data_IF_656940375203
#
_entry.id   IF_656940375203
#
_cell.length_a   1.000
_cell.length_b   1.000
_cell.length_c   1.000
_cell.angle_alpha   90.00
_cell.angle_beta   90.00
_cell.angle_gamma   90.00
#
_symmetry.space_group_name_H-M   'P 1'
#
loop_
_entity.id
_entity.type
_entity.pdbx_description
1 polymer ?
#
# COMPACT_ATOMS: atom_id res chain seq x y z
N UNK A 1 -12.24 6.92 1.17
CA UNK A 1 -11.91 6.02 2.14
C UNK A 1 -11.33 7.15 3.15
N UNK A 2 -11.46 7.52 4.45
CA UNK A 2 -11.35 8.19 5.54
C UNK A 2 -9.91 7.69 5.93
N UNK A 3 -8.87 8.39 6.62
CA UNK A 3 -7.72 8.28 7.90
C UNK A 3 -7.52 9.66 8.20
N UNK A 4 -6.33 9.45 9.23
CA UNK A 4 -5.96 10.29 10.06
C UNK A 4 -4.63 10.87 10.06
N UNK A 5 -4.07 11.69 9.69
CA UNK A 5 -2.96 12.28 9.81
C UNK A 5 -2.69 13.28 11.20
N UNK A 6 -2.06 13.23 12.65
CA UNK A 6 -1.83 14.05 13.85
C UNK A 6 -3.29 14.68 14.07
N UNK A 7 -4.56 13.69 14.06
CA UNK A 7 -5.99 14.16 14.59
C UNK A 7 -6.42 15.00 13.30
N UNK A 8 -6.03 15.69 12.19
CA UNK A 8 -6.65 15.85 10.50
C UNK A 8 -7.23 14.95 9.96
N UNK A 9 -8.31 14.56 9.85
CA UNK A 9 -9.08 14.06 8.57
C UNK A 9 -8.76 13.86 7.50
N UNK A 10 -8.81 13.11 6.89
CA UNK A 10 -8.03 13.09 5.00
C UNK A 10 -9.59 12.30 4.55
N UNK A 11 -9.52 12.64 3.53
CA UNK A 11 -10.43 11.50 2.17
C UNK A 11 -9.32 10.75 0.77
N UNK A 12 -8.64 10.02 1.12
CA UNK A 12 -8.33 9.41 -0.30
C UNK A 12 -9.79 9.22 -0.79
N UNK A 13 -10.12 9.57 -2.42
CA UNK A 13 -11.37 9.07 -3.24
C UNK A 13 -11.05 7.48 -3.35
N UNK A 14 -12.20 7.08 -3.89
CA UNK A 14 -12.93 5.42 -4.51
C UNK A 14 -11.38 5.95 -6.00
N UNK A 15 -10.18 5.12 -6.32
CA UNK A 15 -9.42 5.23 -7.22
C UNK A 15 -10.16 3.61 -8.39
N UNK A 16 -9.75 3.45 -9.42
CA UNK A 16 -10.30 3.24 -10.59
C UNK A 16 -9.42 2.57 -10.81
N UNK A 17 -9.23 0.77 -11.01
CA UNK A 17 -8.07 0.13 -11.02
C UNK A 17 -7.04 0.45 -12.50
N UNK A 18 -7.47 1.19 -12.99
CA UNK A 18 -6.08 1.72 -14.28
C UNK A 18 -5.49 2.68 -13.28
N UNK A 19 -5.92 3.74 -12.55
CA UNK A 19 -5.21 4.14 -11.84
C UNK A 19 -4.18 3.53 -10.65
N UNK A 20 -4.59 2.47 -10.27
CA UNK A 20 -3.86 1.55 -9.41
C UNK A 20 -2.28 0.81 -10.36
N UNK A 21 -2.97 0.10 -11.54
CA UNK A 21 -1.70 -0.73 -12.35
C UNK A 21 -0.99 0.67 -12.95
N UNK A 22 -1.18 1.97 -13.19
CA UNK A 22 -0.80 3.32 -13.59
C UNK A 22 0.44 3.33 -12.24
N UNK A 23 0.42 3.77 -10.83
CA UNK A 23 0.69 4.17 -9.98
C UNK A 23 1.62 2.42 -9.65
N UNK A 24 1.07 1.61 -9.73
CA UNK A 24 1.80 0.36 -9.21
C UNK A 24 3.36 0.01 -10.16
N UNK A 25 3.49 0.50 -11.71
CA UNK A 25 4.05 0.23 -12.54
C UNK A 25 5.68 1.10 -12.04
N UNK A 26 5.48 1.80 -11.11
CA UNK A 26 7.32 2.80 -10.93
C UNK A 26 7.80 1.75 -10.23
N UNK A 27 8.97 1.93 -10.10
CA UNK A 27 10.08 1.00 -9.07
C UNK A 27 9.42 1.03 -7.92
N UNK A 28 10.29 0.12 -7.27
CA UNK A 28 9.54 -0.41 -6.00
C UNK A 28 9.43 0.36 -4.29
N UNK A 29 9.98 1.54 -4.50
CA UNK A 29 9.66 2.17 -3.21
C UNK A 29 8.71 3.22 -3.56
N UNK A 30 8.62 3.76 -5.07
CA UNK A 30 8.31 4.99 -5.76
C UNK A 30 6.70 5.44 -5.62
N UNK A 31 5.73 4.54 -5.74
CA UNK A 31 4.50 4.51 -6.28
C UNK A 31 3.46 4.77 -5.37
N UNK A 32 4.06 4.92 -4.05
CA UNK A 32 2.83 5.67 -3.29
C UNK A 32 2.53 6.86 -3.06
N UNK A 33 3.78 7.84 -3.38
CA UNK A 33 3.11 9.17 -3.30
C UNK A 33 2.92 9.68 -4.92
N UNK A 34 2.40 8.99 -5.20
CA UNK A 34 1.07 9.40 -6.47
C UNK A 34 -0.24 8.86 -6.18
N UNK A 35 -0.60 7.79 -5.40
CA UNK A 35 -1.42 7.84 -4.65
C UNK A 35 -2.29 8.64 -3.35
N UNK A 36 -0.80 8.51 -2.44
CA UNK A 36 -0.87 9.41 -1.48
C UNK A 36 0.03 10.29 -1.30
N UNK A 37 0.15 11.50 -1.65
CA UNK A 37 -0.76 12.52 -1.38
C UNK A 37 -1.38 12.88 -3.08
N UNK A 38 -0.82 12.31 -3.57
CA UNK A 38 -1.04 12.42 -5.13
C UNK A 38 -2.81 12.56 -5.76
N UNK A 39 -3.37 11.80 -4.94
CA UNK A 39 -4.73 11.81 -5.26
C UNK A 39 -5.78 12.16 -4.21
N UNK A 40 -5.22 12.83 -3.12
CA UNK A 40 -6.03 13.51 -2.16
C UNK A 40 -6.55 14.57 -2.92
N UNK A 41 -7.57 15.32 -2.30
CA UNK A 41 -8.03 16.95 -2.79
C UNK A 41 -7.02 17.91 -2.57
N UNK A 42 -7.47 19.05 -3.53
CA UNK A 42 -5.79 19.66 -3.05
C UNK A 42 -5.88 20.33 -1.81
N UNK A 43 -6.77 20.97 -1.03
CA UNK A 43 -6.44 21.21 0.31
C UNK A 43 -5.28 20.23 1.35
N UNK A 44 -5.78 18.86 1.14
CA UNK A 44 -5.41 17.66 2.44
C UNK A 44 -3.99 17.68 1.48
N UNK A 45 -3.72 17.83 0.38
CA UNK A 45 -2.48 17.85 -0.22
C UNK A 45 -1.53 19.10 0.36
N UNK A 46 -1.80 20.28 0.14
CA UNK A 46 -1.00 21.59 -0.01
C UNK A 46 -0.71 21.60 1.87
N UNK A 47 -2.07 20.89 2.37
CA UNK A 47 -1.73 21.02 3.93
C UNK A 47 -0.32 19.70 4.74
N UNK A 48 -0.47 18.46 3.86
CA UNK A 48 0.37 17.89 3.93
C UNK A 48 2.34 18.27 3.31
N UNK A 49 2.17 18.60 2.32
CA UNK A 49 3.02 19.24 1.42
C UNK A 49 3.65 20.72 2.09
N UNK A 50 2.98 21.22 2.97
CA UNK A 50 3.24 22.24 4.26
C UNK A 50 3.96 21.74 5.16
N UNK A 51 3.59 20.81 5.91
CA UNK A 51 4.42 19.73 7.06
C UNK A 51 5.76 19.47 6.57
N UNK A 52 5.63 18.49 5.18
CA UNK A 52 6.82 17.86 5.24
C UNK A 52 7.81 19.28 4.94
N UNK A 53 7.78 20.05 4.08
CA UNK A 53 8.31 21.74 3.73
C UNK A 53 8.54 22.17 5.21
N UNK A 54 8.16 22.45 6.19
CA UNK A 54 8.55 22.71 7.57
C UNK A 54 9.24 22.10 8.29
N UNK A 55 11.12 22.76 8.21
CA UNK A 55 12.24 22.08 8.60
C UNK A 55 11.84 21.94 10.60
N UNK A 56 10.60 22.49 10.82
CA UNK A 56 10.68 22.67 12.27
C UNK A 56 9.42 21.32 12.49
N UNK A 57 8.62 20.99 11.55
CA UNK A 57 7.85 19.87 11.83
C UNK A 57 8.23 18.50 11.67
N UNK A 58 7.84 17.99 12.84
CA UNK A 58 8.81 16.32 12.60
C UNK A 58 8.33 15.38 11.49
N UNK A 59 7.23 15.87 11.07
CA UNK A 59 6.55 15.24 9.85
C UNK A 59 7.20 14.95 8.73
N UNK A 60 7.89 14.20 8.40
CA UNK A 60 9.04 13.85 6.94
C UNK A 60 8.33 13.16 5.90
N UNK A 61 8.82 12.57 4.54
CA UNK A 61 8.55 11.64 3.80
C UNK A 61 8.77 10.40 4.62
N UNK A 62 9.30 9.96 5.05
CA UNK A 62 9.20 8.54 6.25
C UNK A 62 8.03 8.18 6.42
N UNK A 63 7.32 9.42 7.47
CA UNK A 63 6.36 9.09 8.37
C UNK A 63 5.44 9.41 7.01
N UNK A 64 5.40 10.36 6.16
CA UNK A 64 4.17 9.91 4.77
C UNK A 64 3.98 9.13 4.23
N UNK A 65 5.03 8.19 4.01
CA UNK A 65 5.32 6.41 3.66
C UNK A 65 4.94 5.31 4.10
N UNK A 66 5.17 5.58 5.92
CA UNK A 66 4.52 5.23 6.73
C UNK A 66 3.02 4.99 6.56
N UNK A 67 2.27 6.63 6.74
CA UNK A 67 1.18 7.05 6.51
C UNK A 67 0.20 5.76 5.62
N UNK A 68 0.89 6.52 4.22
CA UNK A 68 0.27 6.09 3.17
C UNK A 68 0.54 4.57 2.69
N UNK A 69 1.53 3.97 2.80
CA UNK A 69 1.49 2.48 2.73
C UNK A 69 0.71 1.91 3.77
N UNK A 70 0.72 2.11 4.98
CA UNK A 70 -0.89 1.58 5.78
C UNK A 70 -2.08 1.68 4.84
N UNK A 71 -2.66 2.82 4.53
CA UNK A 71 -3.53 3.42 4.23
C UNK A 71 -4.07 2.52 2.76
N UNK A 72 -3.22 2.23 1.90
CA UNK A 72 -3.25 1.68 0.69
C UNK A 72 -3.73 0.63 1.16
N UNK A 73 -2.57 -0.15 1.78
CA UNK A 73 -2.59 -1.64 2.81
C UNK A 73 -3.94 -1.85 2.94
N UNK A 74 -5.09 -1.39 3.60
CA UNK A 74 -6.14 -1.55 4.03
C UNK A 74 -7.08 -1.27 2.96
N UNK A 75 -6.81 -0.11 1.87
CA UNK A 75 -7.68 0.12 0.63
C UNK A 75 -7.01 -1.78 -0.30
N UNK A 76 -6.24 -1.92 -0.53
CA UNK A 76 -6.00 -3.20 -1.31
C UNK A 76 -6.69 -4.51 -0.26
N UNK A 77 -6.70 -4.46 0.85
CA UNK A 77 -7.25 -5.98 1.67
C UNK A 77 -5.52 -6.46 2.22
N UNK A 78 -4.85 -6.29 2.27
CA UNK A 78 -3.68 -6.93 2.40
C UNK A 78 -1.90 -5.91 2.72
N UNK A 79 -1.35 -5.69 2.95
CA UNK A 79 -0.01 -5.19 3.09
C UNK A 79 0.01 -4.81 1.75
N UNK A 80 0.69 -3.36 1.51
CA UNK A 80 0.83 -2.72 0.49
C UNK A 80 1.42 -3.11 -0.85
N UNK A 81 2.50 -3.86 -0.40
CA UNK A 81 3.54 -4.26 -0.79
C UNK A 81 3.28 -5.62 -1.58
N UNK A 82 2.59 -6.47 -0.55
CA UNK A 82 1.83 -7.68 -1.02
C UNK A 82 0.99 -7.09 -2.55
N UNK A 83 -0.15 -6.10 -2.03
CA UNK A 83 -0.84 -6.13 -2.92
C UNK A 83 -0.33 -5.35 -4.16
N UNK A 84 0.78 -4.62 -4.08
CA UNK A 84 1.63 -3.96 -5.53
C UNK A 84 2.11 -5.22 -5.69
N UNK A 85 2.92 -6.32 -5.81
CA UNK A 85 3.08 -7.34 -5.89
C UNK A 85 1.94 -7.83 -7.15
N UNK A 86 0.91 -7.93 -6.84
CA UNK A 86 -0.46 -8.85 -6.98
C UNK A 86 -0.74 -7.89 -8.33
N UNK A 87 -0.72 -6.13 -8.07
CA UNK A 87 -0.81 -5.27 -9.62
C UNK A 87 -0.07 -5.23 -10.57
N UNK A 88 0.83 -5.37 -9.93
CA UNK A 88 2.35 -5.48 -11.19
C UNK A 88 2.28 -6.99 -12.01
N UNK A 89 1.56 -8.17 -11.40
CA UNK A 89 1.62 -9.22 -12.14
C UNK A 89 0.57 -9.25 -12.98
N UNK A 90 -1.02 -8.15 -12.49
CA UNK A 90 -2.04 -7.99 -13.40
C UNK A 90 -1.75 -7.30 -14.54
N UNK A 91 -1.16 -6.33 -14.28
CA UNK A 91 -0.55 -5.18 -15.24
C UNK A 91 0.38 -5.73 -16.42
N UNK A 92 1.10 -6.87 -15.79
CA UNK A 92 2.23 -7.66 -17.02
C UNK A 92 1.21 -8.35 -17.62
N UNK A 93 0.65 -9.61 -17.38
CA UNK A 93 -0.31 -10.30 -17.85
C UNK A 93 -1.97 -10.05 -18.21
N UNK A 94 -1.93 -8.52 -17.87
CA UNK A 94 -3.46 -7.72 -17.97
C UNK A 94 -4.13 -8.96 -19.18
N UNK A 95 -3.69 -8.95 -20.42
CA UNK A 95 -4.94 -9.74 -21.33
C UNK A 95 -4.97 -11.05 -21.16
N UNK A 96 -4.70 -12.08 -20.41
CA UNK A 96 -4.73 -13.39 -20.02
C UNK A 96 -5.53 -13.50 -18.53
N UNK A 97 -5.12 -12.45 -17.62
CA UNK A 97 -6.27 -11.95 -16.36
C UNK A 97 -7.39 -11.38 -16.70
N UNK A 98 -7.67 -10.68 -17.71
CA UNK A 98 -8.89 -10.32 -18.03
C UNK A 98 -9.70 -11.54 -18.74
N UNK A 99 -9.22 -12.00 -19.77
CA UNK A 99 -9.87 -13.18 -20.21
C UNK A 99 -10.53 -14.19 -19.40
N UNK A 100 -9.04 -14.33 -18.05
CA UNK A 100 -9.90 -15.38 -17.30
C UNK A 100 -11.30 -14.70 -16.17
N UNK A 101 -10.97 -13.60 -16.32
CA UNK A 101 -11.76 -12.70 -15.20
C UNK A 101 -13.37 -12.57 -16.20
N UNK A 102 -13.24 -12.57 -17.06
CA UNK A 102 -14.32 -12.72 -17.89
C UNK A 102 -15.56 -14.36 -17.94
N UNK A 103 -14.49 -15.13 -18.01
CA UNK A 103 -14.51 -16.75 -17.92
C UNK A 103 -15.63 -16.68 -16.34
N UNK A 104 -14.90 -15.95 -15.45
CA UNK A 104 -15.35 -16.27 -14.21
C UNK A 104 -17.05 -15.09 -14.07
N UNK A 105 -16.92 -14.54 -15.03
CA UNK A 105 -18.15 -13.14 -14.75
C UNK A 105 -17.59 -12.08 -13.82
N UNK A 106 -16.28 -11.89 -13.73
CA UNK A 106 -15.99 -10.86 -12.94
C UNK A 106 -15.28 -9.44 -13.80
N UNK A 107 -15.85 -8.58 -13.53
CA UNK A 107 -15.36 -7.63 -14.41
C UNK A 107 -14.34 -6.52 -13.25
N UNK A 108 -13.07 -6.84 -13.58
CA UNK A 108 -11.75 -6.45 -12.81
C UNK A 108 -11.77 -4.75 -13.05
N UNK A 109 -12.21 -3.95 -14.01
CA UNK A 109 -12.50 -2.68 -14.22
C UNK A 109 -13.84 -2.11 -13.37
N UNK A 110 -14.49 -2.34 -12.97
CA UNK A 110 -15.84 -2.14 -12.43
C UNK A 110 -15.66 -2.61 -10.73
N UNK A 111 -15.08 -3.56 -10.32
CA UNK A 111 -14.98 -4.04 -8.83
C UNK A 111 -13.96 -3.28 -8.14
N UNK A 112 -13.70 -3.11 -7.10
CA UNK A 112 -13.29 -2.66 -6.23
C UNK A 112 -11.56 -3.29 -5.90
N UNK A 113 -10.81 -2.52 -5.80
CA UNK A 113 -9.44 -2.90 -6.19
C UNK A 113 -8.59 -4.08 -5.42
N UNK A 114 -9.43 -3.92 -3.90
CA UNK A 114 -8.92 -5.85 -3.45
C UNK A 114 -9.62 -6.93 -3.96
N UNK A 115 -10.69 -6.94 -4.60
CA UNK A 115 -11.13 -7.59 -5.51
C UNK A 115 -10.49 -8.33 -6.00
N UNK A 116 -10.01 -7.41 -7.14
CA UNK A 116 -8.88 -7.54 -7.89
C UNK A 116 -7.53 -7.94 -7.49
N UNK A 117 -6.85 -7.94 -6.47
CA UNK A 117 -5.67 -8.22 -5.77
C UNK A 117 -6.13 -9.62 -5.24
N UNK A 118 -7.29 -9.83 -4.77
CA UNK A 118 -7.87 -11.43 -4.33
C UNK A 118 -8.19 -12.19 -5.71
N UNK A 119 -8.70 -11.81 -6.80
CA UNK A 119 -9.04 -12.76 -8.11
C UNK A 119 -7.40 -12.73 -8.51
N UNK A 120 -6.15 -12.10 -8.79
CA UNK A 120 -5.12 -12.13 -8.77
C UNK A 120 -4.35 -13.14 -7.87
N UNK A 121 -4.41 -12.88 -6.76
CA UNK A 121 -3.60 -13.90 -5.98
C UNK A 121 -4.66 -15.62 -5.95
N UNK A 122 -5.49 -15.64 -5.70
CA UNK A 122 -6.24 -16.60 -6.58
C UNK A 122 -5.86 -17.25 -8.07
N UNK A 123 -6.09 -16.72 -9.04
CA UNK A 123 -5.55 -16.95 -9.82
C UNK A 123 -3.58 -17.78 -10.19
N UNK A 124 -2.75 -17.14 -9.04
CA UNK A 124 -1.53 -17.47 -9.25
C UNK A 124 -1.11 -19.02 -8.33
N UNK A 125 -2.93 -18.67 -7.09
CA UNK A 125 -2.78 -19.79 -6.33
C UNK A 125 -2.71 -21.32 -6.87
N UNK A 126 -3.85 -21.08 -7.96
CA UNK A 126 -4.53 -22.11 -9.18
C UNK A 126 -3.24 -22.98 -9.97
N UNK A 127 -2.31 -22.16 -10.15
CA UNK A 127 -0.79 -22.78 -11.07
C UNK A 127 -0.07 -23.84 -9.80
N UNK A 128 -0.15 -23.46 -8.62
CA UNK A 128 0.61 -24.52 -7.74
C UNK A 128 0.14 -25.93 -7.05
N UNK A 129 0.19 -26.73 -7.90
CA UNK A 129 -0.11 -28.61 -8.00
C UNK A 129 0.41 -28.77 -6.79
N UNK A 130 1.78 -28.01 -5.72
CA UNK A 130 2.42 -28.75 -4.85
C UNK A 130 1.90 -27.31 -3.59
N UNK A 131 1.98 -27.84 -2.67
CA UNK A 131 1.97 -26.95 -1.21
C UNK A 131 3.21 -26.35 -0.89
N UNK A 132 4.34 -27.10 -1.34
CA UNK A 132 6.02 -26.24 -1.37
C UNK A 132 5.69 -25.07 -2.66
N UNK A 133 5.00 -25.59 -3.74
CA UNK A 133 5.03 -24.40 -4.46
C UNK A 133 4.49 -23.34 -3.91
N UNK A 134 3.24 -23.22 -3.83
CA UNK A 134 2.40 -22.25 -2.71
C UNK A 134 2.99 -21.96 -1.40
N UNK A 135 3.42 -21.76 -0.67
CA UNK A 135 4.32 -22.01 0.49
C UNK A 135 5.28 -20.97 0.29
N UNK A 136 6.08 -21.07 -1.13
CA UNK A 136 7.17 -20.10 -1.92
C UNK A 136 6.41 -18.83 -2.38
N UNK A 137 5.61 -18.91 -3.33
CA UNK A 137 4.91 -18.26 -3.83
C UNK A 137 3.82 -17.18 -2.60
N UNK A 138 3.60 -17.23 -1.55
CA UNK A 138 3.39 -16.61 -0.43
C UNK A 138 4.46 -16.30 0.03
N UNK A 139 5.53 -16.62 -0.06
CA UNK A 139 6.34 -16.15 1.12
C UNK A 139 7.50 -14.97 -0.32
N UNK A 140 7.36 -15.05 -1.27
CA UNK A 140 7.75 -14.47 -2.37
C UNK A 140 6.37 -13.01 -2.43
N UNK A 141 5.29 -13.12 -2.72
CA UNK A 141 4.67 -12.19 -3.05
C UNK A 141 4.90 -11.87 -1.16
N UNK A 142 4.28 -11.91 -0.11
CA UNK A 142 4.07 -11.68 1.03
C UNK A 142 5.19 -11.32 1.70
N UNK A 143 6.38 -11.07 1.56
CA UNK A 143 7.85 -10.73 1.88
C UNK A 143 7.65 -9.28 1.85
N UNK A 144 7.86 -8.38 2.95
CA UNK A 144 8.45 -7.25 3.22
C UNK A 144 9.27 -6.61 2.63
N UNK A 145 9.54 -5.15 2.53
CA UNK A 145 10.62 -4.64 1.55
C UNK A 145 11.99 -4.86 2.02
N UNK A 146 13.14 -5.12 1.31
CA UNK A 146 13.88 -5.33 1.69
C UNK A 146 14.87 -4.02 2.52
N UNK A 147 14.84 -3.80 3.79
CA UNK A 147 15.51 -2.98 4.88
C UNK A 147 14.81 -1.59 4.75
N UNK A 148 15.25 -1.11 6.28
CA UNK A 148 14.52 0.77 6.56
C UNK A 148 15.42 1.44 5.65
N UNK A 149 14.65 2.32 4.90
CA UNK A 149 15.62 3.81 4.12
C UNK A 149 15.34 4.80 4.94
N UNK A 150 15.85 5.41 5.61
CA UNK A 150 15.56 6.72 6.52
C UNK A 150 15.86 7.67 5.12
N UNK A 151 15.27 8.66 5.53
CA UNK A 151 14.88 9.90 4.46
C UNK A 151 16.56 11.01 5.07
N UNK A 152 16.85 11.69 4.23
CA UNK A 152 17.98 12.47 4.77
C UNK A 152 17.86 12.69 5.71
N UNK A 153 16.96 13.68 6.11
CA UNK A 153 15.98 14.26 7.46
C UNK A 153 16.65 13.16 8.64
N UNK A 154 16.18 11.79 8.64
CA UNK A 154 15.88 10.85 9.44
C UNK A 154 17.76 10.44 9.65
N UNK A 155 18.66 10.54 8.81
CA UNK A 155 19.93 10.57 8.41
C UNK A 155 20.61 11.25 9.50
N UNK A 156 20.28 12.72 9.27
CA UNK A 156 20.65 13.57 9.99
C UNK A 156 20.60 14.15 10.87
N UNK A 157 19.40 13.44 11.51
CA UNK A 157 19.03 13.59 13.15
C UNK A 157 19.59 12.52 14.10
N UNK A 158 19.96 11.80 13.85
CA UNK A 158 20.75 10.63 14.14
C UNK A 158 21.16 8.94 13.49
N UNK A 159 22.72 9.16 14.10
CA UNK A 159 23.41 7.59 14.23
C UNK A 159 22.88 7.69 15.75
N UNK A 160 21.52 7.03 16.05
CA UNK A 160 20.98 6.94 17.08
C UNK A 160 19.21 6.70 16.93
N UNK A 161 18.88 5.52 16.46
CA UNK A 161 17.97 5.09 17.32
C UNK A 161 18.00 3.29 16.86
N UNK A 162 18.45 3.14 18.28
CA UNK A 162 18.48 1.84 18.26
C UNK A 162 16.99 1.03 18.49
N UNK A 163 16.71 0.01 17.86
CA UNK A 163 15.90 -0.78 18.51
C UNK A 163 14.49 -0.22 18.88
N UNK A 164 13.76 -1.47 17.95
CA UNK A 164 11.54 -0.98 17.94
C UNK A 164 11.29 -0.98 19.82
N UNK A 165 10.50 -0.01 19.84
CA UNK A 165 9.72 0.19 20.99
C UNK A 165 8.53 0.79 20.99
N UNK A 166 7.71 0.05 20.68
CA UNK A 166 6.21 -0.10 21.31
C UNK A 166 5.20 1.16 20.99
N UNK A 167 5.20 1.58 19.89
CA UNK A 167 3.54 2.12 19.61
C UNK A 167 2.70 0.95 18.65
N UNK A 168 3.34 -0.26 18.58
CA UNK A 168 2.52 -1.32 17.57
C UNK A 168 1.49 -2.14 18.79
N UNK A 169 1.79 -2.36 20.25
CA UNK A 169 1.19 -2.75 21.03
C UNK A 169 0.26 -1.85 21.48
N UNK A 170 -0.29 -0.84 21.41
CA UNK A 170 -0.76 0.07 22.02
C UNK A 170 -2.25 0.94 20.21
N UNK A 171 -1.39 0.39 19.04
CA UNK A 171 -2.45 0.88 18.42
C UNK A 171 -3.76 -0.66 17.92
N UNK A 172 -3.37 -1.69 18.51
CA UNK A 172 -3.71 -3.36 18.28
C UNK A 172 -5.11 -2.77 19.49
N UNK A 173 -4.47 -2.67 20.74
CA UNK A 173 -5.67 -2.40 21.59
C UNK A 173 -6.63 -1.49 21.64
N UNK A 174 -6.51 -0.74 21.75
CA UNK A 174 -7.24 0.18 21.20
C UNK A 174 -8.61 -0.13 20.01
N UNK A 175 -8.70 -1.21 19.12
CA UNK A 175 -9.13 -1.60 18.00
C UNK A 175 -10.60 -2.88 18.73
N UNK A 176 -10.16 -3.37 19.51
CA UNK A 176 -10.54 -4.66 20.26
C UNK A 176 -12.00 -4.20 21.19
N UNK A 177 -11.63 -3.02 21.56
CA UNK A 177 -12.69 -2.19 22.62
C UNK A 177 -13.92 -1.85 21.93
N UNK A 178 -14.33 -2.09 20.42
CA UNK A 178 -15.41 -1.51 19.97
C UNK A 178 -16.16 -2.10 19.33
N UNK A 179 -17.15 -3.13 20.07
CA UNK A 179 -17.85 -4.16 19.41
C UNK A 179 -19.15 -3.11 18.83
#
# INVERSE_FOLDING_TARGET
>A
MAFRVDGVELWLPRLPLPVWLDACQYEPSGCWWMLIPGRLEEQARAWLESRIQDPRDGFDVDLLEDVATRVLGRVLGCDFWAGRRLLMAVAAEWMQFDGLAVQWGFDPLNAPVHRTVNAMWALQVQGCDEDSKRARLESEVFAGPEGPRPSGRAREAGGGRAAGGSWEARAWDAWRGGG
#
